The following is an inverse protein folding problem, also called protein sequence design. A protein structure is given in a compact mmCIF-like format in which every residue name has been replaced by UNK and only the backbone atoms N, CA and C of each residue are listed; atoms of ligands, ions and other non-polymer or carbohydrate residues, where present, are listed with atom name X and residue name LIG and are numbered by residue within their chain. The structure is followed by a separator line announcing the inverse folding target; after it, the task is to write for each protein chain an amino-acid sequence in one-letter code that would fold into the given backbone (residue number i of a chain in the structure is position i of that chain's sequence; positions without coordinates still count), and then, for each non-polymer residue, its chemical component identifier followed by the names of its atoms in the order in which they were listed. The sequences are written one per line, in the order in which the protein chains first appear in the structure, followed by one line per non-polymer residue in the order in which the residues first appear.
data_IF_700864335680
#
_entry.id   IF_700864335680
#
_cell.length_a   1.000
_cell.length_b   1.000
_cell.length_c   1.000
_cell.angle_alpha   90.00
_cell.angle_beta   90.00
_cell.angle_gamma   90.00
#
_symmetry.space_group_name_H-M   'P 1'
#
loop_
_entity.id
_entity.type
_entity.pdbx_description
1 polymer ?
#
# COMPACT_ATOMS: atom_id res chain seq x y z
N UNK A 1 45.61 -61.22 -22.71
CA UNK A 1 44.06 -60.05 -22.96
C UNK A 1 43.14 -59.60 -21.55
N UNK A 2 43.54 -58.67 -21.10
CA UNK A 2 43.27 -58.08 -19.59
C UNK A 2 42.94 -56.68 -20.15
N UNK A 3 41.66 -56.75 -20.29
CA UNK A 3 40.78 -55.49 -20.07
C UNK A 3 41.19 -54.96 -19.07
N UNK A 4 41.43 -53.59 -18.92
CA UNK A 4 41.72 -52.81 -17.79
C UNK A 4 39.88 -52.05 -17.97
N UNK A 5 39.28 -52.35 -16.97
CA UNK A 5 37.94 -52.10 -16.60
C UNK A 5 38.05 -50.49 -16.13
N UNK A 6 37.35 -49.28 -16.87
CA UNK A 6 37.23 -47.41 -16.65
C UNK A 6 36.75 -47.79 -15.16
N UNK A 7 37.70 -47.30 -14.28
CA UNK A 7 37.14 -47.03 -13.31
C UNK A 7 36.57 -45.37 -13.21
N UNK A 8 35.34 -45.87 -13.57
CA UNK A 8 34.11 -44.65 -13.65
C UNK A 8 34.37 -43.83 -12.64
N UNK A 9 33.98 -42.45 -12.05
CA UNK A 9 34.11 -41.60 -11.34
C UNK A 9 33.12 -42.07 -9.86
N UNK A 10 33.65 -42.26 -9.11
CA UNK A 10 32.91 -43.13 -7.65
C UNK A 10 32.28 -41.70 -7.37
N UNK A 11 30.50 -41.59 -7.00
CA UNK A 11 29.92 -41.35 -6.18
C UNK A 11 30.10 -41.23 -4.93
N UNK A 12 31.01 -40.55 -3.77
CA UNK A 12 31.52 -40.19 -2.93
C UNK A 12 30.38 -39.78 -1.68
N UNK A 13 31.00 -39.94 -0.43
CA UNK A 13 29.70 -38.95 0.33
C UNK A 13 29.78 -37.56 0.67
N UNK A 14 31.47 -37.06 0.28
CA UNK A 14 31.38 -35.66 -0.42
C UNK A 14 30.96 -35.28 -1.53
N UNK A 15 30.40 -36.13 -2.90
CA UNK A 15 29.56 -35.69 -3.87
C UNK A 15 28.09 -35.52 -2.73
N UNK A 16 27.38 -36.41 -2.35
CA UNK A 16 25.99 -36.43 -1.73
C UNK A 16 26.37 -35.13 -0.91
N UNK A 17 27.18 -34.56 -0.43
CA UNK A 17 27.19 -33.63 0.38
C UNK A 17 26.96 -32.22 -0.02
N UNK A 18 28.04 -32.35 -1.02
CA UNK A 18 27.35 -30.95 -1.92
C UNK A 18 26.69 -30.71 -2.79
N UNK A 19 25.97 -32.15 -3.59
CA UNK A 19 24.55 -32.03 -3.76
C UNK A 19 23.50 -31.82 -3.02
N UNK A 20 24.04 -31.92 -2.02
CA UNK A 20 22.56 -31.58 -0.48
C UNK A 20 22.78 -30.36 -0.29
N UNK A 21 23.63 -29.70 0.00
CA UNK A 21 24.33 -28.08 0.55
C UNK A 21 23.85 -27.49 -0.59
N UNK A 22 24.06 -28.07 -2.40
CA UNK A 22 23.60 -27.19 -3.43
C UNK A 22 22.03 -27.09 -3.14
N UNK A 23 21.03 -28.17 -2.85
CA UNK A 23 20.00 -28.39 -3.41
C UNK A 23 19.00 -27.29 -2.57
N UNK A 24 19.41 -27.31 -1.03
CA UNK A 24 19.08 -27.05 -0.09
C UNK A 24 19.59 -25.16 -0.19
N UNK A 25 20.53 -24.88 -0.53
CA UNK A 25 21.04 -23.78 -0.93
C UNK A 25 20.20 -22.83 -1.99
N UNK A 26 19.73 -23.19 -3.13
CA UNK A 26 18.94 -22.78 -4.05
C UNK A 26 17.51 -22.89 -3.65
N UNK A 27 17.00 -23.69 -2.61
CA UNK A 27 15.36 -23.30 -1.63
C UNK A 27 15.55 -22.66 -1.35
N UNK A 28 16.66 -22.43 -0.39
CA UNK A 28 16.75 -21.07 0.57
C UNK A 28 16.78 -19.77 -0.56
N UNK A 29 17.58 -20.05 -1.22
CA UNK A 29 18.17 -18.45 -1.79
C UNK A 29 16.72 -18.21 -2.58
N UNK A 30 15.55 -18.97 -3.33
CA UNK A 30 15.03 -19.33 -4.07
C UNK A 30 13.83 -18.33 -3.18
N UNK A 31 13.61 -18.86 -1.63
CA UNK A 31 12.54 -18.23 -0.65
C UNK A 31 13.33 -16.93 -0.02
N UNK A 32 13.92 -16.68 0.22
CA UNK A 32 14.59 -15.69 0.38
C UNK A 32 15.12 -14.14 -0.88
N UNK A 33 14.95 -14.64 -1.92
CA UNK A 33 14.28 -14.05 -2.93
C UNK A 33 12.78 -13.52 -3.04
N UNK A 34 12.18 -14.78 -3.55
CA UNK A 34 10.63 -14.43 -2.94
C UNK A 34 9.65 -13.50 -1.96
N UNK A 35 10.32 -13.80 -0.91
CA UNK A 35 10.10 -12.93 0.48
C UNK A 35 10.84 -11.52 0.34
N UNK A 36 12.00 -11.05 -0.59
CA UNK A 36 12.08 -9.53 -0.45
C UNK A 36 11.36 -9.49 -1.46
N UNK A 37 10.77 -10.07 -2.56
CA UNK A 37 10.26 -9.67 -4.15
C UNK A 37 8.69 -9.61 -3.41
N UNK A 38 8.17 -9.92 -2.02
CA UNK A 38 6.43 -9.98 -1.88
C UNK A 38 6.47 -8.24 -1.20
N UNK A 39 7.81 -8.51 -0.26
CA UNK A 39 7.60 -7.21 0.72
C UNK A 39 7.76 -5.98 -0.23
N UNK A 40 8.69 -6.12 -1.38
CA UNK A 40 9.17 -4.55 -2.01
C UNK A 40 7.74 -4.58 -2.94
N UNK A 41 7.18 -5.80 -3.80
CA UNK A 41 6.29 -5.31 -4.67
C UNK A 41 4.63 -5.58 -4.74
N UNK A 42 4.54 -6.37 -2.91
CA UNK A 42 3.21 -6.38 -2.65
C UNK A 42 3.37 -5.86 -1.15
N UNK A 43 3.02 -4.86 -0.91
CA UNK A 43 3.07 -4.11 0.37
C UNK A 43 1.67 -4.89 1.28
N UNK A 44 1.01 -5.05 0.35
CA UNK A 44 -0.42 -5.35 0.59
C UNK A 44 -1.21 -4.28 1.69
N UNK A 45 -0.82 -3.00 1.16
CA UNK A 45 -1.59 -1.88 2.24
C UNK A 45 -2.47 -1.37 0.77
N UNK A 46 -3.24 -1.62 0.88
CA UNK A 46 -4.43 -0.84 0.52
C UNK A 46 -4.05 0.82 1.03
N UNK A 47 -3.63 1.19 1.91
CA UNK A 47 -2.70 2.65 1.79
C UNK A 47 -1.46 2.29 2.96
N UNK A 48 -0.35 2.66 2.94
CA UNK A 48 0.98 3.34 3.38
C UNK A 48 0.34 4.06 4.47
N UNK A 49 -0.70 4.53 4.77
CA UNK A 49 -0.84 5.72 5.31
C UNK A 49 -2.20 6.00 6.10
N UNK A 50 -2.54 4.92 6.77
CA UNK A 50 -4.28 5.64 7.48
C UNK A 50 -3.99 6.06 8.91
N UNK A 51 -2.58 5.92 9.51
CA UNK A 51 -2.14 6.70 10.19
C UNK A 51 -1.50 7.91 10.12
N UNK A 52 -0.74 8.10 9.03
CA UNK A 52 -0.07 9.50 8.53
C UNK A 52 -1.75 10.11 7.70
N UNK A 53 -2.61 9.57 7.28
CA UNK A 53 -3.71 10.12 6.66
C UNK A 53 -4.70 10.72 7.77
N UNK A 54 -4.72 10.33 8.73
CA UNK A 54 -5.53 10.31 9.98
C UNK A 54 -4.91 11.38 10.73
N UNK A 55 -3.47 11.89 10.87
CA UNK A 55 -3.13 13.09 11.23
C UNK A 55 -2.97 14.37 10.19
N UNK A 56 -2.85 13.89 9.10
CA UNK A 56 -3.27 15.21 8.11
C UNK A 56 -4.70 15.42 8.17
N UNK A 57 -5.70 14.87 8.26
CA UNK A 57 -7.26 14.99 8.77
C UNK A 57 -7.32 15.67 9.71
N UNK A 58 -6.84 15.86 10.66
CA UNK A 58 -6.97 16.12 11.93
C UNK A 58 -6.56 18.04 11.93
N UNK A 59 -5.18 17.93 11.32
CA UNK A 59 -4.86 19.26 10.90
C UNK A 59 -5.65 19.60 9.88
N UNK A 60 -5.85 19.23 8.85
CA UNK A 60 -6.73 19.81 8.24
C UNK A 60 -8.00 20.49 8.54
N UNK A 61 -8.33 19.17 9.12
CA UNK A 61 -10.17 19.99 10.06
C UNK A 61 -9.81 20.77 10.32
N UNK A 62 -8.69 21.07 11.72
CA UNK A 62 -8.80 22.41 12.60
C UNK A 62 -8.62 23.67 11.41
N UNK A 63 -8.06 23.43 10.68
CA UNK A 63 -7.79 24.40 9.21
C UNK A 63 -8.86 24.79 8.57
N UNK A 64 -9.69 24.07 8.88
CA UNK A 64 -10.98 24.07 8.14
C UNK A 64 -11.99 24.85 9.09
N UNK A 65 -12.07 24.69 10.45
CA UNK A 65 -12.90 25.20 11.59
C UNK A 65 -12.50 26.16 12.03
N UNK A 66 -10.98 26.48 12.03
CA UNK A 66 -10.61 28.01 11.86
C UNK A 66 -10.90 28.78 10.53
N UNK A 67 -11.33 28.35 9.95
CA UNK A 67 -11.92 29.35 8.64
C UNK A 67 -13.55 29.78 8.69
N UNK A 68 -14.32 29.11 10.40
CA UNK A 68 -14.94 29.82 10.94
C UNK A 68 -16.42 29.54 9.60
N UNK A 69 -16.98 28.91 8.20
CA UNK A 69 -17.51 28.89 7.96
C UNK A 69 -18.41 27.11 7.78
N UNK A 70 -19.93 27.98 7.80
CA UNK A 70 -20.85 26.84 7.71
C UNK A 70 -21.11 26.19 6.63
N UNK A 71 -20.92 24.93 6.49
CA UNK A 71 -21.34 24.32 5.02
C UNK A 71 -22.56 23.27 4.99
N UNK A 72 -23.47 23.82 4.44
CA UNK A 72 -24.80 22.73 4.41
C UNK A 72 -24.83 22.55 3.34
N UNK A 73 -24.66 20.74 3.01
CA UNK A 73 -25.53 19.72 1.83
C UNK A 73 -26.71 19.71 2.02
N UNK A 74 -27.45 20.09 1.00
CA UNK A 74 -28.91 19.81 0.76
C UNK A 74 -28.86 19.11 -0.40
N UNK A 75 -29.30 17.67 -0.61
CA UNK A 75 -29.89 17.42 -1.59
C UNK A 75 -31.10 17.01 -2.20
N UNK A 76 -31.23 17.64 -3.77
CA UNK A 76 -32.56 17.46 -4.33
C UNK A 76 -32.27 16.99 -5.26
N UNK A 77 -33.18 15.88 -5.20
CA UNK A 77 -32.56 14.73 -5.90
C UNK A 77 -31.39 14.38 -6.51
N UNK A 78 -31.06 13.91 -7.86
CA UNK A 78 -29.93 14.04 -7.90
C UNK A 78 -28.71 15.06 -7.96
N UNK A 79 -29.29 16.16 -7.97
CA UNK A 79 -28.08 17.49 -7.52
C UNK A 79 -27.80 17.63 -5.99
N UNK A 80 -26.81 17.88 -5.88
CA UNK A 80 -26.13 18.15 -4.67
C UNK A 80 -25.92 19.62 -4.68
N UNK A 81 -26.51 20.06 -3.28
CA UNK A 81 -26.56 21.56 -3.70
C UNK A 81 -25.51 22.15 -2.08
N UNK A 82 -24.54 22.47 -2.52
CA UNK A 82 -23.82 23.25 -1.08
C UNK A 82 -24.01 24.90 -1.14
N UNK A 83 -24.35 25.07 0.44
CA UNK A 83 -24.44 26.56 0.68
C UNK A 83 -23.38 26.39 1.92
N UNK A 84 -22.04 27.43 1.44
CA UNK A 84 -21.16 27.93 1.89
C UNK A 84 -21.48 29.08 2.74
N UNK A 85 -21.52 29.10 3.87
CA UNK A 85 -21.72 31.18 4.48
C UNK A 85 -20.35 30.82 5.78
N UNK A 86 -20.00 31.92 5.57
CA UNK A 86 -19.47 32.59 7.26
C UNK A 86 -20.62 32.40 8.14
N UNK A 87 -19.86 31.89 9.50
CA UNK A 87 -20.68 31.56 10.40
C UNK A 87 -20.77 32.70 11.58
N UNK A 88 -20.16 33.99 11.77
CA UNK A 88 -20.35 34.76 11.86
C UNK A 88 -20.90 35.71 11.30
N UNK A 89 -20.93 36.22 10.14
CA UNK A 89 -21.99 37.34 9.35
C UNK A 89 -23.09 36.65 8.41
N UNK A 90 -23.15 35.17 8.53
CA UNK A 90 -24.23 34.78 7.74
C UNK A 90 -24.27 34.95 6.12
N UNK A 91 -22.85 35.73 5.39
CA UNK A 91 -22.88 36.09 4.03
C UNK A 91 -22.29 34.63 3.48
N UNK A 92 -22.50 34.87 2.25
CA UNK A 92 -21.85 33.59 0.85
C UNK A 92 -20.58 33.99 1.13
N UNK A 93 -19.65 33.02 1.43
CA UNK A 93 -18.28 33.01 1.14
C UNK A 93 -17.72 32.75 -0.14
N UNK A 94 -16.81 33.53 -0.62
CA UNK A 94 -16.40 33.95 -2.29
C UNK A 94 -14.81 33.02 -1.94
N UNK A 95 -15.44 31.65 -1.76
CA UNK A 95 -13.89 30.89 -2.14
C UNK A 95 -12.88 31.17 -3.82
N UNK A 96 -11.69 31.09 -3.71
CA UNK A 96 -10.52 30.95 -4.55
C UNK A 96 -10.89 30.10 -5.62
N UNK A 97 -11.40 29.44 -4.85
CA UNK A 97 -10.98 27.32 -5.52
C UNK A 97 -12.30 26.67 -4.69
N UNK A 98 -13.52 25.87 -5.38
CA UNK A 98 -13.77 24.94 -5.05
C UNK A 98 -13.65 23.52 -5.35
N UNK A 99 -13.44 22.43 -4.84
CA UNK A 99 -12.97 21.39 -5.13
C UNK A 99 -13.64 20.11 -3.91
N UNK A 100 -14.07 19.01 -4.18
CA UNK A 100 -14.27 18.29 -3.36
C UNK A 100 -14.46 16.96 -4.23
N UNK A 101 -15.00 15.73 -3.64
CA UNK A 101 -15.05 14.25 -4.07
C UNK A 101 -16.24 13.83 -3.29
N UNK A 102 -17.18 13.65 -3.84
CA UNK A 102 -18.68 12.94 -3.67
C UNK A 102 -18.41 11.69 -4.02
N UNK A 103 -17.99 10.86 -2.44
CA UNK A 103 -18.28 9.59 -2.29
C UNK A 103 -19.78 8.84 -2.02
N UNK A 104 -19.83 7.63 -2.09
CA UNK A 104 -20.97 7.12 -1.82
C UNK A 104 -20.53 6.29 -0.28
N UNK A 105 -21.05 6.43 0.60
CA UNK A 105 -21.18 5.69 2.00
C UNK A 105 -21.68 4.23 1.77
N UNK A 106 -20.61 3.89 2.04
CA UNK A 106 -20.38 1.70 2.14
C UNK A 106 -20.72 1.52 3.43
N UNK A 107 -21.74 1.16 3.85
CA UNK A 107 -22.03 0.39 5.37
C UNK A 107 -21.14 -0.16 5.82
#
# INVERSE_FOLDING_TARGET
MVQEADAGRKLTGWHVLAIAVGAFGIIIGVNIFMATKAITTFPGLETKNSYVASQKFNDNLAGQRALGWDVKPTMSGETLMLMITDEVTGRPVEALEIGGILGRATH
#
